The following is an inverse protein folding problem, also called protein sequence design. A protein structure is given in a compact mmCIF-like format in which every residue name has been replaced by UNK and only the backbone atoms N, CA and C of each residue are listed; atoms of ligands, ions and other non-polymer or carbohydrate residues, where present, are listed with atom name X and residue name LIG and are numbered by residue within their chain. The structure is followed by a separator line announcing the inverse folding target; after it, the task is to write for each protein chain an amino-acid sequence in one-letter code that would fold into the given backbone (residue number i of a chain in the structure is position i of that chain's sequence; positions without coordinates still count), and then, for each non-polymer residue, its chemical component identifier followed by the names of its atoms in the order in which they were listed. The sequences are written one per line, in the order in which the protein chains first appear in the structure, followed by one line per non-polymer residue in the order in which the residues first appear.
data_IF_909145083772
#
_entry.id   IF_909145083772
#
_cell.length_a   1.000
_cell.length_b   1.000
_cell.length_c   1.000
_cell.angle_alpha   90.00
_cell.angle_beta   90.00
_cell.angle_gamma   90.00
#
_symmetry.space_group_name_H-M   'P 1'
#
loop_
_entity.id
_entity.type
_entity.pdbx_description
1 polymer ?
#
# COMPACT_ATOMS: atom_id res chain seq x y z
N UNK A 1 9.48 2.65 -16.46
CA UNK A 1 8.05 1.86 -16.44
C UNK A 1 7.39 2.01 -15.31
N UNK A 2 8.02 1.95 -13.82
CA UNK A 2 7.32 1.29 -12.60
C UNK A 2 6.43 3.00 -12.70
N UNK A 3 6.96 4.55 -12.79
CA UNK A 3 5.93 5.30 -12.73
C UNK A 3 4.67 5.69 -13.40
N UNK A 4 4.80 5.08 -14.58
CA UNK A 4 3.58 5.01 -15.62
C UNK A 4 2.54 4.17 -15.20
N UNK A 5 3.20 2.93 -14.54
CA UNK A 5 2.44 2.04 -14.36
C UNK A 5 1.38 2.49 -12.68
N UNK A 6 2.33 3.37 -12.01
CA UNK A 6 1.64 4.16 -10.87
C UNK A 6 0.20 5.26 -11.45
N UNK A 7 1.31 5.98 -12.20
CA UNK A 7 0.15 6.58 -12.61
C UNK A 7 -0.96 6.06 -13.09
N UNK A 8 -1.27 5.10 -14.00
CA UNK A 8 -2.07 4.79 -15.03
C UNK A 8 -2.66 4.11 -13.77
N UNK A 9 -2.59 3.38 -12.34
CA UNK A 9 -3.40 2.99 -11.38
C UNK A 9 -3.91 4.10 -10.49
N UNK A 10 -3.81 5.28 -10.63
CA UNK A 10 -3.61 6.68 -9.46
C UNK A 10 -5.41 7.23 -10.65
N UNK A 11 -5.08 7.35 -11.87
CA UNK A 11 -5.68 7.46 -12.89
C UNK A 11 -7.47 7.13 -13.07
N UNK A 12 -7.10 5.59 -13.01
CA UNK A 12 -8.18 4.83 -13.20
C UNK A 12 -9.59 4.92 -11.74
N UNK A 13 -8.50 4.68 -10.37
CA UNK A 13 -9.13 5.13 -8.97
C UNK A 13 -9.95 5.98 -9.27
N UNK A 14 -9.40 7.20 -9.75
CA UNK A 14 -9.93 8.41 -9.98
C UNK A 14 -11.16 8.41 -10.78
N UNK A 15 -11.03 8.02 -12.03
CA UNK A 15 -12.64 7.75 -13.03
C UNK A 15 -13.64 6.69 -12.02
N UNK A 16 -12.86 5.83 -11.59
CA UNK A 16 -14.13 5.07 -11.34
C UNK A 16 -14.68 5.45 -9.78
N UNK A 17 -14.08 6.55 -8.80
CA UNK A 17 -14.36 7.24 -8.19
C UNK A 17 -15.57 8.33 -8.41
N UNK A 18 -14.80 9.09 -9.72
CA UNK A 18 -15.76 9.98 -10.00
C UNK A 18 -17.27 9.65 -11.17
N UNK A 19 -17.09 8.11 -11.62
CA UNK A 19 -18.16 7.37 -12.13
C UNK A 19 -19.19 7.17 -11.08
N UNK A 20 -18.98 7.27 -9.71
CA UNK A 20 -19.65 6.53 -8.91
C UNK A 20 -19.86 7.58 -7.77
N UNK A 21 -19.75 9.09 -7.75
CA UNK A 21 -20.18 10.06 -7.03
C UNK A 21 -19.35 9.77 -5.35
N UNK A 22 -18.61 8.58 -5.39
CA UNK A 22 -17.41 8.60 -4.25
C UNK A 22 -15.99 9.37 -3.95
N UNK A 23 -15.76 10.21 -4.55
CA UNK A 23 -14.92 10.74 -4.53
C UNK A 23 -13.94 11.42 -3.75
N UNK A 24 -14.67 11.76 -2.82
CA UNK A 24 -14.25 11.94 -1.27
C UNK A 24 -13.66 11.14 -0.42
N UNK A 25 -14.49 9.87 -0.21
CA UNK A 25 -13.81 9.17 0.10
C UNK A 25 -12.35 8.14 -0.90
N UNK A 26 -12.92 8.00 -2.30
CA UNK A 26 -11.60 8.06 -2.94
C UNK A 26 -10.12 8.63 -2.46
N UNK A 27 -10.11 10.03 -2.69
CA UNK A 27 -9.19 11.03 -2.33
C UNK A 27 -8.91 10.51 -0.58
N UNK A 28 -9.96 10.45 0.33
CA UNK A 28 -9.50 10.24 1.53
C UNK A 28 -8.02 9.28 2.08
N UNK A 29 -8.74 7.92 0.76
CA UNK A 29 -8.27 6.66 0.99
C UNK A 29 -6.83 7.03 0.40
N UNK A 30 -6.53 7.68 -0.10
CA UNK A 30 -5.90 7.76 -1.38
C UNK A 30 -4.52 8.23 -0.75
N UNK A 31 -5.09 9.71 -0.21
CA UNK A 31 -4.26 10.57 0.87
C UNK A 31 -3.76 9.81 2.22
N UNK A 32 -4.50 8.57 2.67
CA UNK A 32 -3.96 8.06 3.72
C UNK A 32 -2.87 6.70 3.27
N UNK A 33 -3.28 6.15 2.50
CA UNK A 33 -2.28 5.07 1.58
C UNK A 33 -0.50 5.96 1.69
N UNK A 34 -1.38 7.29 1.24
CA UNK A 34 0.74 8.30 0.50
C UNK A 34 1.49 8.68 2.03
N UNK A 35 0.13 9.16 2.91
CA UNK A 35 0.67 9.58 4.05
C UNK A 35 1.02 8.36 4.90
N UNK A 36 0.58 7.21 4.95
CA UNK A 36 0.78 6.06 5.76
C UNK A 36 2.37 5.47 5.37
N UNK A 37 2.50 5.29 4.09
CA UNK A 37 3.67 4.89 3.26
C UNK A 37 4.96 5.93 3.82
N UNK A 38 4.85 7.31 4.07
CA UNK A 38 5.52 8.23 3.96
C UNK A 38 5.98 8.28 5.05
N UNK A 39 4.93 8.16 6.60
CA UNK A 39 5.17 8.06 7.58
C UNK A 39 6.37 6.91 8.49
N UNK A 40 5.84 5.66 8.10
CA UNK A 40 6.52 4.43 8.00
C UNK A 40 8.44 4.55 7.64
N UNK A 41 8.28 5.32 6.32
CA UNK A 41 9.14 5.39 5.46
C UNK A 41 10.51 6.50 6.36
N UNK A 42 9.41 7.47 6.57
CA UNK A 42 10.43 8.47 7.58
C UNK A 42 10.60 8.22 9.16
N UNK A 43 9.85 7.35 9.55
CA UNK A 43 10.47 6.51 10.63
C UNK A 43 11.74 5.36 10.47
N UNK A 44 11.85 4.73 9.57
CA UNK A 44 12.64 4.02 8.80
C UNK A 44 13.76 4.58 8.48
N UNK A 45 14.09 5.84 8.14
CA UNK A 45 15.11 6.17 7.78
C UNK A 45 16.51 6.41 8.77
N UNK A 46 15.90 7.36 9.84
CA UNK A 46 16.79 7.38 11.23
C UNK A 46 17.57 6.56 11.52
N UNK A 47 16.37 4.99 11.58
CA UNK A 47 16.86 3.76 12.14
C UNK A 47 17.98 2.86 11.78
N UNK A 48 17.84 3.25 9.89
CA UNK A 48 18.59 3.07 9.29
C UNK A 48 20.23 3.51 9.41
N UNK A 49 19.81 4.59 9.15
CA UNK A 49 21.14 5.79 9.21
C UNK A 49 21.94 5.31 10.41
N UNK A 50 21.41 5.38 11.89
CA UNK A 50 22.34 4.62 13.08
C UNK A 50 22.89 3.22 12.68
N UNK A 51 22.02 2.65 12.50
CA UNK A 51 22.32 0.89 11.73
C UNK A 51 23.91 1.70 10.80
N UNK A 52 23.70 2.22 10.13
CA UNK A 52 24.76 2.34 9.14
C UNK A 52 26.29 2.47 9.84
N UNK A 53 26.35 3.33 10.70
CA UNK A 53 27.71 3.76 11.20
C UNK A 53 27.91 2.73 12.52
N UNK A 54 27.42 1.76 12.18
CA UNK A 54 28.15 0.67 13.43
C UNK A 54 28.59 -0.64 12.78
N UNK A 55 30.21 -0.37 13.34
CA UNK A 55 30.69 -1.75 12.05
C UNK A 55 30.30 -3.13 12.79
N UNK A 56 29.82 -3.35 13.90
CA UNK A 56 29.66 -4.65 14.31
C UNK A 56 28.40 -5.04 14.76
N UNK A 57 27.93 -5.10 13.62
CA UNK A 57 26.25 -5.54 14.13
C UNK A 57 26.09 -6.77 13.93
N UNK A 58 25.30 -7.76 15.08
CA UNK A 58 24.86 -8.63 14.68
C UNK A 58 23.69 -9.00 13.68
N UNK A 59 23.98 -10.01 12.80
CA UNK A 59 22.12 -9.84 11.41
C UNK A 59 20.94 -9.82 12.00
N UNK A 60 21.14 -10.57 13.45
CA UNK A 60 19.55 -10.49 13.96
C UNK A 60 18.90 -9.19 14.15
N UNK A 61 19.89 -8.05 14.48
CA UNK A 61 19.23 -6.76 14.26
C UNK A 61 18.99 -6.20 13.56
N UNK A 62 19.27 -6.06 12.50
CA UNK A 62 18.43 -5.92 10.86
C UNK A 62 17.51 -6.59 10.66
N UNK A 63 17.48 -7.82 10.92
CA UNK A 63 16.25 -8.64 10.48
C UNK A 63 15.46 -8.83 11.44
N UNK A 64 15.65 -8.36 12.85
CA UNK A 64 14.23 -7.55 14.05
C UNK A 64 13.94 -6.79 13.31
N UNK A 65 14.45 -5.32 12.65
CA UNK A 65 14.06 -4.18 12.14
C UNK A 65 13.04 -3.99 11.13
N UNK A 66 13.49 -5.57 10.00
CA UNK A 66 12.40 -5.88 8.93
C UNK A 66 11.11 -6.37 9.39
N UNK A 67 11.41 -7.34 10.30
CA UNK A 67 10.01 -7.59 11.16
C UNK A 67 9.53 -6.77 11.62
N UNK A 68 9.97 -6.18 12.46
CA UNK A 68 8.80 -4.59 12.91
C UNK A 68 8.64 -4.12 12.46
N UNK A 69 9.22 -3.77 11.10
CA UNK A 69 8.63 -2.55 10.07
C UNK A 69 7.38 -3.55 9.33
N UNK A 70 7.63 -4.78 8.86
CA UNK A 70 6.48 -5.28 8.48
C UNK A 70 4.88 -5.29 9.35
N UNK A 71 5.20 -6.14 10.70
CA UNK A 71 4.32 -5.78 11.34
C UNK A 71 3.49 -4.09 11.74
N UNK A 72 4.42 -3.44 12.69
CA UNK A 72 3.70 -1.96 11.86
C UNK A 72 2.75 -1.27 10.73
N UNK A 73 3.59 -2.14 9.46
CA UNK A 73 2.88 -1.73 7.80
C UNK A 73 1.49 -2.27 8.25
N UNK A 74 1.36 -3.78 9.02
CA UNK A 74 0.10 -4.58 9.11
C UNK A 74 -0.81 -3.73 9.95
N UNK A 75 -0.15 -3.40 11.05
CA UNK A 75 -1.24 -2.86 12.14
C UNK A 75 -2.07 -1.98 11.61
N UNK A 76 -1.14 -0.84 11.09
CA UNK A 76 -2.07 0.17 10.95
C UNK A 76 -2.58 0.27 9.53
N UNK A 77 -2.40 -0.33 8.24
CA UNK A 77 -3.18 -1.30 7.73
C UNK A 77 -4.41 -1.29 8.62
N UNK A 78 -4.97 -2.09 9.54
CA UNK A 78 -5.71 -2.93 10.40
C UNK A 78 -6.47 -1.99 11.18
N UNK A 79 -5.73 -0.77 11.37
CA UNK A 79 -6.62 0.72 12.09
C UNK A 79 -7.01 1.41 11.39
N UNK A 80 -6.28 1.53 9.60
CA UNK A 80 -7.08 2.41 8.88
C UNK A 80 -8.32 1.54 8.51
N UNK A 81 -8.78 0.13 8.24
CA UNK A 81 -9.81 -0.19 8.02
C UNK A 81 -10.64 -0.05 9.37
N UNK A 82 -10.25 -0.11 10.27
CA UNK A 82 -11.42 0.03 11.67
C UNK A 82 -11.46 1.82 11.60
N UNK A 83 -11.40 2.52 11.11
CA UNK A 83 -11.52 3.87 11.33
C UNK A 83 -12.56 4.53 10.15
N UNK A 84 -12.06 3.57 9.00
CA UNK A 84 -13.38 4.03 7.79
C UNK A 84 -14.35 3.04 8.01
N UNK A 85 -14.63 1.84 9.07
CA UNK A 85 -15.48 0.85 8.94
C UNK A 85 -17.37 1.58 8.47
N UNK A 86 -17.47 2.59 9.32
CA UNK A 86 -18.71 2.79 8.83
C UNK A 86 -18.89 3.60 7.31
N UNK A 87 -17.92 3.88 6.86
CA UNK A 87 -17.98 4.79 5.38
C UNK A 87 -17.75 3.14 4.46
N UNK A 88 -16.64 2.45 4.53
CA UNK A 88 -16.77 1.45 4.30
C UNK A 88 -17.87 0.37 4.17
N UNK A 89 -18.82 0.39 5.06
CA UNK A 89 -20.20 -0.53 5.76
C UNK A 89 -21.38 0.10 4.47
N UNK A 90 -20.99 1.53 4.16
CA UNK A 90 -22.01 2.20 3.32
C UNK A 90 -21.90 1.72 2.13
N UNK A 91 -20.73 1.51 1.44
CA UNK A 91 -20.69 0.95 0.40
C UNK A 91 -20.25 0.18 -0.23
N UNK A 92 -20.30 -1.13 0.97
CA UNK A 92 -19.49 -2.30 0.81
C UNK A 92 -19.52 -3.01 -0.81
N UNK A 93 -20.52 -3.04 -1.69
CA UNK A 93 -20.54 -3.86 -2.56
C UNK A 93 -19.41 -2.99 -3.75
N UNK A 94 -19.24 -1.52 -3.53
CA UNK A 94 -18.47 -0.81 -4.28
C UNK A 94 -17.25 -0.90 -4.01
N UNK A 95 -17.03 -0.64 -2.65
CA UNK A 95 -15.12 -1.29 -1.67
C UNK A 95 -15.10 -3.09 -3.07
N UNK A 96 -15.83 -3.69 -2.81
CA UNK A 96 -15.19 -5.19 -3.24
C UNK A 96 -14.65 -5.30 -4.57
N UNK A 97 -15.79 -4.15 -5.90
CA UNK A 97 -15.47 -4.53 -6.99
C UNK A 97 -14.18 -3.37 -7.16
N UNK A 98 -13.98 -2.36 -6.24
CA UNK A 98 -12.67 -1.55 -6.56
C UNK A 98 -11.51 -2.58 -5.99
N UNK A 99 -11.53 -3.41 -4.96
CA UNK A 99 -10.57 -4.27 -4.58
C UNK A 99 -10.16 -5.12 -5.77
N UNK A 100 -11.24 -5.60 -6.35
CA UNK A 100 -10.98 -7.07 -7.61
C UNK A 100 -10.57 -6.56 -8.77
N UNK A 101 -10.80 -5.25 -9.37
CA UNK A 101 -10.68 -4.82 -10.47
C UNK A 101 -9.36 -4.04 -10.47
N UNK A 102 -8.89 -3.01 -9.42
CA UNK A 102 -7.81 -2.40 -9.55
C UNK A 102 -6.64 -2.99 -8.61
N UNK A 103 -6.65 -3.63 -7.24
CA UNK A 103 -5.49 -4.40 -6.69
C UNK A 103 -5.32 -5.78 -7.01
N UNK A 104 -6.57 -6.43 -7.29
CA UNK A 104 -6.13 -7.65 -7.57
C UNK A 104 -6.05 -8.33 -9.21
N UNK A 105 -6.59 -7.65 -10.37
CA UNK A 105 -6.12 -7.93 -11.50
C UNK A 105 -4.86 -7.33 -11.96
N UNK A 106 -4.02 -6.32 -11.65
CA UNK A 106 -2.85 -5.65 -11.86
C UNK A 106 -1.78 -7.08 -11.14
N UNK A 107 -2.12 -7.75 -10.04
CA UNK A 107 -1.12 -8.54 -9.89
C UNK A 107 -1.78 -9.91 -10.30
N UNK A 108 -2.49 -10.36 -10.42
CA UNK A 108 -2.88 -11.35 -11.38
C UNK A 108 -2.60 -10.99 -13.01
N UNK A 109 -2.13 -10.55 -13.47
CA UNK A 109 -1.76 -9.48 -14.66
C UNK A 109 -0.02 -9.76 -14.76
N UNK A 110 0.47 -9.63 -13.66
CA UNK A 110 2.22 -9.30 -13.21
C UNK A 110 2.31 -10.72 -12.84
N UNK A 111 1.82 -11.65 -12.01
CA UNK A 111 2.17 -12.98 -12.17
C UNK A 111 2.00 -14.17 -13.61
N UNK A 112 1.05 -13.63 -14.36
CA UNK A 112 1.20 -14.41 -15.94
C UNK A 112 1.76 -13.72 -16.41
N UNK A 113 2.87 -12.51 -16.09
CA UNK A 113 3.58 -12.35 -17.75
C UNK A 113 5.45 -12.60 -16.98
N UNK A 114 5.27 -12.62 -15.56
CA UNK A 114 6.24 -13.13 -14.98
C UNK A 114 6.64 -14.98 -15.20
N UNK A 115 5.27 -15.94 -15.04
CA UNK A 115 5.04 -17.19 -15.10
C UNK A 115 5.22 -17.33 -17.28
N UNK A 116 4.99 -16.37 -17.64
CA UNK A 116 5.46 -16.67 -19.30
C UNK A 116 6.60 -16.34 -20.12
N UNK A 117 7.37 -15.34 -18.91
CA UNK A 117 8.85 -14.90 -19.58
C UNK A 117 9.68 -16.14 -18.62
N UNK A 118 9.20 -17.11 -18.28
CA UNK A 118 9.87 -18.25 -17.35
C UNK A 118 9.93 -19.57 -18.13
N UNK A 119 9.43 -19.58 -18.98
CA UNK A 119 8.60 -20.81 -19.82
C UNK A 119 9.16 -20.47 -21.70
#
# INVERSE_FOLDING_TARGET
FLLYFILGKFLIEKIVATSFNIDEFADLFNLQKVTYRTYIGVLILPINAVLFYYDNIPKIIPLAIIGISLCISLYSYYISIKTYQNAIISKLFYFILYLCALEIAPYYFMYYWITKEAA
#
